data_IF_396892327321
#
_entry.id   IF_396892327321
#
_cell.length_a   1.000
_cell.length_b   1.000
_cell.length_c   1.000
_cell.angle_alpha   90.00
_cell.angle_beta   90.00
_cell.angle_gamma   90.00
#
_symmetry.space_group_name_H-M   'P 1'
#
loop_
_entity.id
_entity.type
_entity.pdbx_description
1 polymer ?
#
# COMPACT_ATOMS: atom_id res chain seq x y z
N UNK A 1 24.10 14.05 -9.13
CA UNK A 1 23.89 12.58 -9.52
C UNK A 1 22.51 12.85 -10.07
N UNK A 2 21.74 12.19 -10.80
CA UNK A 2 20.45 11.68 -11.23
C UNK A 2 20.13 10.24 -11.09
N UNK A 3 19.10 9.60 -9.99
CA UNK A 3 19.05 8.19 -10.57
C UNK A 3 18.76 7.51 -11.73
N UNK A 4 19.19 6.59 -11.95
CA UNK A 4 18.45 6.33 -13.58
C UNK A 4 17.00 5.91 -13.86
N UNK A 5 16.67 5.87 -12.39
CA UNK A 5 14.77 5.52 -12.52
C UNK A 5 13.84 6.44 -12.76
N UNK A 6 15.02 8.07 -13.04
CA UNK A 6 14.27 9.27 -13.60
C UNK A 6 14.48 9.31 -14.51
N UNK A 7 15.23 8.71 -15.55
CA UNK A 7 15.43 9.14 -16.72
C UNK A 7 15.12 8.45 -17.85
N UNK A 8 13.90 7.56 -17.38
CA UNK A 8 12.91 6.82 -17.99
C UNK A 8 11.39 7.27 -17.84
N UNK A 9 10.41 6.87 -18.97
CA UNK A 9 9.18 6.97 -18.86
C UNK A 9 8.58 6.87 -16.96
N UNK A 10 7.89 7.05 -16.59
CA UNK A 10 7.80 6.56 -15.14
C UNK A 10 6.12 6.25 -15.23
N UNK A 11 5.77 4.77 -14.42
CA UNK A 11 4.38 4.15 -14.63
C UNK A 11 4.07 4.79 -12.94
N UNK A 12 3.14 5.75 -12.94
CA UNK A 12 2.55 6.62 -11.76
C UNK A 12 1.28 5.72 -11.14
N UNK A 13 1.52 5.52 -10.03
CA UNK A 13 0.15 4.71 -9.02
C UNK A 13 -0.09 6.25 -8.18
N UNK A 14 -1.57 6.84 -8.38
CA UNK A 14 -1.70 7.72 -7.16
C UNK A 14 -2.63 6.76 -6.11
N UNK A 15 -2.10 7.05 -4.93
CA UNK A 15 -2.71 6.47 -3.57
C UNK A 15 -3.43 7.95 -3.15
N UNK A 16 -4.99 7.58 -2.24
CA UNK A 16 -5.38 8.64 -1.93
C UNK A 16 -5.95 10.21 -2.87
N UNK A 17 -5.98 11.08 -2.48
CA UNK A 17 -6.79 11.99 -2.78
C UNK A 17 -6.66 12.10 -4.76
N UNK A 18 -8.05 11.90 -5.38
CA UNK A 18 -8.02 12.10 -6.89
C UNK A 18 -7.49 13.37 -7.59
N UNK A 19 -7.68 14.34 -7.02
CA UNK A 19 -7.20 15.19 -7.35
C UNK A 19 -5.71 15.64 -7.80
N UNK A 20 -4.80 14.74 -7.24
CA UNK A 20 -3.29 14.81 -7.95
C UNK A 20 -2.88 13.63 -9.15
N UNK A 21 -3.73 12.90 -9.19
CA UNK A 21 -3.96 11.95 -10.34
C UNK A 21 -4.78 13.18 -11.19
N UNK A 22 -5.97 13.96 -11.57
CA UNK A 22 -5.89 14.68 -12.22
C UNK A 22 -4.97 16.00 -13.10
N UNK A 23 -4.10 16.03 -12.15
CA UNK A 23 -3.25 17.33 -11.88
C UNK A 23 -2.10 16.22 -13.08
N UNK A 24 -1.59 15.29 -12.84
CA UNK A 24 -0.94 14.31 -13.47
C UNK A 24 -1.54 14.05 -15.07
N UNK A 25 -2.82 13.81 -15.02
CA UNK A 25 -3.21 13.58 -16.48
C UNK A 25 -3.21 14.65 -17.67
N UNK A 26 -3.30 15.95 -16.75
CA UNK A 26 -3.37 17.73 -16.92
C UNK A 26 -2.17 17.48 -17.92
N UNK A 27 -0.78 17.29 -17.10
CA UNK A 27 0.44 17.42 -17.85
C UNK A 27 0.79 15.93 -18.43
N UNK A 28 -0.03 15.56 -19.14
CA UNK A 28 -0.17 13.99 -19.94
C UNK A 28 1.12 12.97 -19.45
N UNK A 29 1.03 12.82 -18.01
CA UNK A 29 1.74 11.82 -17.31
C UNK A 29 0.58 10.68 -17.04
N UNK A 30 1.23 9.64 -17.28
CA UNK A 30 0.49 8.26 -17.63
C UNK A 30 0.51 7.75 -15.83
N UNK A 31 -1.15 7.79 -15.11
CA UNK A 31 -1.01 7.57 -14.27
C UNK A 31 -2.21 6.73 -13.84
N UNK A 32 -1.78 5.66 -12.75
CA UNK A 32 -3.08 4.96 -12.55
C UNK A 32 -3.64 5.47 -11.37
N UNK A 33 -5.27 5.93 -10.79
CA UNK A 33 -5.48 6.50 -9.18
C UNK A 33 -6.06 4.70 -8.60
N UNK A 34 -5.41 4.88 -7.93
CA UNK A 34 -5.95 3.19 -6.72
C UNK A 34 -7.04 3.91 -6.19
N UNK A 35 -7.80 3.02 -5.92
CA UNK A 35 -8.78 3.51 -5.49
C UNK A 35 -9.20 2.73 -3.73
N UNK A 36 -7.91 3.52 -3.14
CA UNK A 36 -7.80 2.92 -1.51
C UNK A 36 -8.73 3.91 -0.49
N UNK A 37 -9.18 3.33 0.39
CA UNK A 37 -10.18 3.49 1.86
C UNK A 37 -8.60 3.10 2.67
N UNK A 38 -8.49 3.36 4.03
CA UNK A 38 -7.67 3.36 4.95
C UNK A 38 -8.73 2.30 5.77
N UNK A 39 -7.93 1.29 7.12
CA UNK A 39 -8.45 0.32 7.05
C UNK A 39 -9.26 0.78 8.44
N UNK A 40 -11.00 -0.24 8.65
CA UNK A 40 -11.87 0.46 9.18
C UNK A 40 -12.67 1.37 8.94
N UNK A 41 -12.23 2.08 7.45
CA UNK A 41 -13.10 3.04 7.46
C UNK A 41 -13.54 4.29 8.41
N UNK A 42 -12.63 4.43 9.17
CA UNK A 42 -13.33 5.29 11.05
C UNK A 42 -14.14 4.78 11.46
N UNK A 43 -14.46 3.59 11.78
CA UNK A 43 -15.44 2.67 12.47
C UNK A 43 -14.29 2.24 13.38
N UNK A 44 -14.28 2.58 14.50
CA UNK A 44 -12.98 2.37 15.53
C UNK A 44 -12.81 0.92 15.96
N UNK A 45 -14.41 0.13 16.00
CA UNK A 45 -14.55 -1.44 16.80
C UNK A 45 -13.69 -2.06 15.29
N UNK A 46 -13.88 -1.56 13.99
CA UNK A 46 -13.07 -2.22 12.95
C UNK A 46 -11.40 -1.95 13.17
N UNK A 47 -11.32 -0.66 12.96
CA UNK A 47 -10.08 -0.79 14.09
C UNK A 47 -9.18 -1.56 14.95
N UNK A 48 -9.83 -1.37 15.80
CA UNK A 48 -9.55 -2.39 17.22
C UNK A 48 -9.34 -3.84 16.85
N UNK A 49 -10.31 -4.81 16.06
CA UNK A 49 -10.36 -6.09 15.77
C UNK A 49 -9.23 -6.21 14.59
N UNK A 50 -8.67 -4.85 13.69
CA UNK A 50 -7.90 -4.93 12.76
C UNK A 50 -6.66 -5.15 13.70
N UNK A 51 -6.21 -4.03 14.47
CA UNK A 51 -4.91 -4.13 15.82
C UNK A 51 -4.74 -5.88 16.12
N UNK A 52 -5.56 -5.77 16.75
CA UNK A 52 -5.35 -7.65 17.30
C UNK A 52 -5.33 -8.80 16.10
N UNK A 53 -5.73 -8.25 14.69
CA UNK A 53 -4.79 -8.89 13.99
C UNK A 53 -3.63 -8.90 13.93
N UNK A 54 -3.21 -7.36 13.36
CA UNK A 54 -1.66 -7.42 13.43
C UNK A 54 -1.02 -7.97 14.79
N UNK A 55 -1.46 -8.11 15.49
CA UNK A 55 -0.37 -8.42 17.03
C UNK A 55 0.76 -9.16 15.92
N UNK A 56 1.95 -8.91 17.00
CA UNK A 56 3.16 -9.59 16.58
C UNK A 56 3.35 -10.86 16.81
N UNK A 57 2.62 -11.82 17.67
CA UNK A 57 2.48 -12.90 17.74
C UNK A 57 1.78 -13.56 16.61
N UNK A 58 1.21 -13.18 16.04
CA UNK A 58 0.55 -13.62 14.28
C UNK A 58 1.14 -13.00 13.51
N UNK A 59 1.68 -12.12 13.15
CA UNK A 59 2.79 -11.89 12.48
C UNK A 59 3.85 -12.73 12.14
N UNK A 60 4.89 -13.38 13.06
CA UNK A 60 5.75 -13.92 13.40
C UNK A 60 5.18 -15.32 12.60
N UNK A 61 3.91 -15.66 12.99
CA UNK A 61 3.20 -17.29 12.32
C UNK A 61 2.77 -17.04 10.83
N UNK A 62 2.64 -15.93 10.54
CA UNK A 62 2.39 -15.82 9.23
C UNK A 62 3.72 -15.37 8.44
N UNK A 63 4.74 -14.98 8.82
CA UNK A 63 6.23 -14.92 8.13
C UNK A 63 6.38 -16.36 8.43
N UNK A 64 6.51 -16.95 9.24
CA UNK A 64 6.93 -18.61 9.11
C UNK A 64 6.19 -19.72 7.78
N UNK A 65 4.86 -19.33 7.93
CA UNK A 65 4.15 -19.93 6.61
C UNK A 65 4.77 -19.22 5.86
N UNK A 66 4.72 -17.60 5.36
CA UNK A 66 5.07 -17.50 4.20
C UNK A 66 6.60 -18.01 3.70
N UNK A 67 7.33 -18.42 4.49
CA UNK A 67 8.44 -19.16 4.06
C UNK A 67 8.83 -20.26 3.58
N UNK A 68 7.74 -21.18 3.54
CA UNK A 68 7.10 -22.50 3.59
C UNK A 68 6.16 -21.91 1.98
N UNK A 69 5.82 -21.16 1.75
CA UNK A 69 5.06 -21.09 0.33
C UNK A 69 5.82 -20.01 -0.23
N UNK A 70 6.77 -20.32 -0.72
CA UNK A 70 8.08 -18.98 -1.58
C UNK A 70 7.08 -18.94 -3.16
N UNK A 71 5.93 -19.42 -3.36
CA UNK A 71 5.09 -19.24 -4.80
C UNK A 71 4.36 -17.65 -4.67
N UNK A 72 3.82 -17.02 -3.67
CA UNK A 72 3.08 -16.22 -3.38
C UNK A 72 3.45 -14.95 -3.24
N UNK A 73 3.91 -13.96 -4.04
CA UNK A 73 4.56 -12.49 -3.76
C UNK A 73 3.38 -12.17 -3.46
N UNK A 74 3.01 -12.31 -1.98
CA UNK A 74 2.65 -11.55 -0.93
C UNK A 74 3.75 -10.75 0.34
N UNK A 75 4.39 -9.82 -0.44
CA UNK A 75 4.93 -8.52 0.92
C UNK A 75 3.49 -7.84 1.81
N UNK A 76 3.09 -8.70 2.44
CA UNK A 76 2.05 -7.40 3.02
C UNK A 76 2.84 -6.67 4.31
N UNK A 77 3.01 -5.18 3.48
CA UNK A 77 3.66 -4.48 4.11
C UNK A 77 3.15 -3.90 5.37
N UNK A 78 3.78 -4.68 6.67
CA UNK A 78 3.09 -3.93 7.49
C UNK A 78 3.58 -2.21 7.71
N UNK A 79 2.56 -1.19 7.22
CA UNK A 79 2.92 -0.24 6.95
C UNK A 79 2.35 0.81 6.85
N UNK A 80 1.13 1.04 7.64
CA UNK A 80 0.29 2.35 7.40
C UNK A 80 -1.32 2.13 8.46
N UNK A 81 -1.47 2.27 9.72
CA UNK A 81 -1.86 1.99 10.63
C UNK A 81 -1.73 3.33 11.75
N UNK A 82 -0.82 4.00 11.42
CA UNK A 82 -1.07 5.34 12.48
C UNK A 82 -0.97 6.44 11.50
N UNK A 83 -2.10 7.20 11.01
CA UNK A 83 -2.39 8.75 10.97
C UNK A 83 -3.57 8.87 12.34
#
# INVERSE_FOLDING_TARGET
MSHSLFNQPLNVINVGIAMFSDDLKKQHVPVTQLDWTPPGQGNMAVVEALDQIASPALAEKVAAANKLAPGTHYSVASGAGRL
#
